data_IF_883229461180
#
_entry.id   IF_883229461180
#
_cell.length_a   1.000
_cell.length_b   1.000
_cell.length_c   1.000
_cell.angle_alpha   90.00
_cell.angle_beta   90.00
_cell.angle_gamma   90.00
#
_symmetry.space_group_name_H-M   'P 1'
#
loop_
_entity.id
_entity.type
_entity.pdbx_description
1 polymer ?
#
# COMPACT_ATOMS: atom_id res chain seq x y z
N UNK A 1 9.97 -6.57 15.95
CA UNK A 1 8.59 -6.15 15.40
C UNK A 1 7.93 -6.76 14.99
N UNK A 2 6.40 -6.91 15.60
CA UNK A 2 5.84 -7.73 14.57
C UNK A 2 5.04 -6.57 12.78
N UNK A 3 5.69 -7.47 11.77
CA UNK A 3 5.52 -6.82 10.99
C UNK A 3 3.63 -7.16 10.42
N UNK A 4 2.90 -5.54 11.01
CA UNK A 4 1.31 -5.73 10.38
C UNK A 4 2.21 -5.75 8.87
N UNK A 5 1.57 -6.89 8.47
CA UNK A 5 1.34 -7.32 6.93
C UNK A 5 0.03 -7.36 6.39
N UNK A 6 -0.78 -6.26 6.47
CA UNK A 6 -1.97 -5.85 5.23
C UNK A 6 -1.47 -6.57 3.59
N UNK A 7 -2.80 -7.41 3.13
CA UNK A 7 -2.61 -7.56 2.07
C UNK A 7 -2.01 -6.74 1.43
N UNK A 8 -2.23 -5.61 1.15
CA UNK A 8 -1.25 -4.32 0.78
C UNK A 8 0.21 -4.23 0.72
N UNK A 9 0.74 -4.72 2.15
CA UNK A 9 2.13 -4.66 2.17
C UNK A 9 2.41 -6.41 1.62
N UNK A 10 1.50 -6.92 1.20
CA UNK A 10 2.11 -8.55 0.69
C UNK A 10 1.87 -7.97 -1.22
N UNK A 11 1.17 -7.29 -1.48
CA UNK A 11 1.09 -6.74 -3.28
C UNK A 11 2.64 -5.61 -2.97
N UNK A 12 3.20 -4.83 -2.42
CA UNK A 12 4.02 -4.10 -2.49
C UNK A 12 5.33 -5.32 -2.45
N UNK A 13 5.60 -6.40 -1.54
CA UNK A 13 6.70 -6.97 -1.23
C UNK A 13 6.74 -8.25 -2.95
N UNK A 14 5.30 -8.60 -3.23
CA UNK A 14 5.41 -9.12 -4.69
C UNK A 14 5.97 -8.61 -5.42
N UNK A 15 5.25 -6.83 -5.66
CA UNK A 15 6.33 -5.94 -6.65
C UNK A 15 7.51 -6.42 -7.32
N UNK A 16 8.55 -6.75 -6.02
CA UNK A 16 9.84 -6.38 -6.14
C UNK A 16 10.20 -5.06 -5.27
N UNK A 17 9.61 -4.07 -5.35
CA UNK A 17 9.78 -2.51 -4.72
C UNK A 17 10.08 -2.79 -3.77
N UNK A 18 11.05 -2.31 -2.95
CA UNK A 18 11.68 -2.14 -1.86
C UNK A 18 10.38 -0.86 -0.95
N UNK A 19 9.76 -1.24 0.18
CA UNK A 19 8.97 -0.19 0.27
C UNK A 19 9.24 1.38 0.54
N UNK A 20 10.35 1.54 1.01
CA UNK A 20 11.39 3.26 0.55
C UNK A 20 10.87 3.73 -0.41
N UNK A 21 11.28 3.14 -1.69
CA UNK A 21 11.07 3.66 -3.49
C UNK A 21 9.56 3.55 -3.55
N UNK A 22 8.74 2.52 -2.56
CA UNK A 22 6.96 3.30 -3.29
C UNK A 22 6.68 4.10 -2.24
N UNK A 23 7.03 5.02 -0.92
CA UNK A 23 6.83 5.54 -0.30
C UNK A 23 7.85 7.38 -1.21
N UNK A 24 8.61 6.99 -1.00
CA UNK A 24 9.18 8.09 -1.97
C UNK A 24 8.45 8.57 -3.25
N UNK A 25 8.01 7.55 -4.83
CA UNK A 25 7.26 7.53 -5.41
C UNK A 25 5.90 8.09 -5.50
N UNK A 26 5.32 7.70 -4.46
CA UNK A 26 4.12 8.27 -3.60
C UNK A 26 4.31 9.64 -3.33
N UNK A 27 5.05 10.15 -2.87
CA UNK A 27 5.34 11.55 -2.15
C UNK A 27 5.58 11.77 -0.79
N UNK A 28 5.87 10.53 0.02
CA UNK A 28 5.86 10.82 1.28
C UNK A 28 6.76 10.49 2.11
N UNK A 29 7.38 11.01 3.10
CA UNK A 29 8.10 10.27 4.02
C UNK A 29 7.65 8.55 4.14
N UNK A 30 9.02 7.57 4.47
CA UNK A 30 8.77 6.14 5.53
C UNK A 30 7.77 5.82 6.18
N UNK A 31 7.77 7.08 6.85
CA UNK A 31 6.60 7.11 7.79
C UNK A 31 4.90 7.43 7.99
N UNK A 32 5.08 8.43 6.70
CA UNK A 32 3.90 8.85 6.57
C UNK A 32 3.85 7.57 5.51
N UNK A 33 3.93 7.24 5.05
CA UNK A 33 3.34 5.98 3.95
C UNK A 33 3.06 4.61 5.09
N UNK A 34 3.89 4.55 6.18
CA UNK A 34 3.89 3.60 7.17
C UNK A 34 2.28 3.96 7.66
N UNK A 35 1.88 5.22 8.40
CA UNK A 35 0.61 5.28 8.42
C UNK A 35 -0.61 5.26 7.59
N UNK A 36 -0.59 5.40 6.17
CA UNK A 36 -1.30 5.13 5.11
C UNK A 36 -2.02 3.78 5.35
N UNK A 37 -0.69 2.83 5.45
CA UNK A 37 -0.63 1.54 4.88
C UNK A 37 -1.41 0.47 6.43
N UNK A 38 -1.17 1.23 7.81
CA UNK A 38 -2.13 0.64 8.90
C UNK A 38 -3.21 1.03 8.71
N UNK A 39 -4.13 2.12 8.16
CA UNK A 39 -5.21 2.08 7.93
C UNK A 39 -5.63 2.33 6.43
N UNK A 40 -5.23 0.81 5.80
CA UNK A 40 -5.78 1.06 4.56
C UNK A 40 -6.88 1.64 3.83
N UNK A 41 -7.94 1.35 4.67
CA UNK A 41 -9.38 1.96 4.38
C UNK A 41 -9.24 3.40 4.31
N UNK A 42 -8.43 3.96 4.51
CA UNK A 42 -8.75 5.17 4.69
C UNK A 42 -7.69 5.90 3.57
N UNK A 43 -7.10 5.04 2.20
CA UNK A 43 -6.70 6.00 1.24
C UNK A 43 -7.91 5.78 0.64
N UNK A 44 -7.44 7.05 -0.74
CA UNK A 44 -8.90 7.39 -1.25
C UNK A 44 -8.52 6.83 -2.64
N UNK A 45 -9.48 7.44 -3.84
CA UNK A 45 -8.99 6.23 -5.11
C UNK A 45 -8.25 6.58 -6.01
N UNK A 46 -7.89 7.68 -5.55
CA UNK A 46 -6.57 8.61 -6.38
C UNK A 46 -5.43 7.96 -5.62
N UNK A 47 -5.25 7.67 -4.81
CA UNK A 47 -4.15 6.95 -3.94
C UNK A 47 -3.94 6.01 -3.96
N UNK A 48 -4.97 4.54 -4.01
CA UNK A 48 -5.13 3.19 -4.44
C UNK A 48 -5.03 3.49 -6.03
N UNK A 49 -5.04 4.14 -6.76
CA UNK A 49 -4.59 4.20 -8.01
C UNK A 49 -2.94 4.60 -8.32
N UNK A 50 -2.90 5.34 -7.53
CA UNK A 50 -1.33 5.83 -7.68
C UNK A 50 -0.10 5.17 -7.46
N UNK A 51 -0.76 3.85 -5.61
CA UNK A 51 -0.09 2.79 -5.44
C UNK A 51 0.00 1.66 -6.70
N UNK A 52 -1.35 1.42 -7.61
CA UNK A 52 -1.56 0.46 -8.12
C UNK A 52 -0.22 0.96 -9.49
N UNK A 53 -0.56 1.95 -9.73
CA UNK A 53 0.39 2.45 -10.90
C UNK A 53 2.01 2.24 -10.48
N UNK A 54 2.40 2.85 -9.03
CA UNK A 54 3.62 2.91 -8.57
C UNK A 54 4.62 1.31 -8.10
N UNK A 55 3.67 0.16 -8.13
CA UNK A 55 3.41 -0.99 -8.31
C UNK A 55 3.60 -2.21 -9.52
N UNK A 56 3.04 -1.16 -10.35
CA UNK A 56 2.70 -1.85 -11.58
C UNK A 56 1.59 -3.06 -12.05
N UNK A 57 0.29 -2.79 -10.98
CA UNK A 57 -0.76 -4.35 -10.91
C UNK A 57 -1.92 -3.38 -11.72
N UNK A 58 -2.66 -3.83 -11.52
CA UNK A 58 -4.12 -3.45 -11.91
C UNK A 58 -4.90 -2.93 -10.44
N UNK A 59 -5.43 -1.92 -10.86
CA UNK A 59 -6.16 -0.78 -9.34
C UNK A 59 -7.15 -1.76 -8.93
N UNK A 60 -7.69 -2.85 -9.06
CA UNK A 60 -9.07 -3.79 -8.92
C UNK A 60 -8.19 -4.49 -7.58
N UNK A 61 -6.74 -4.91 -8.25
CA UNK A 61 -6.00 -5.45 -7.05
C UNK A 61 -5.86 -4.71 -6.12
N UNK A 62 -5.65 -3.48 -6.46
CA UNK A 62 -5.35 -2.61 -4.51
C UNK A 62 -6.34 -2.63 -3.61
N UNK A 63 -7.65 -2.57 -4.60
CA UNK A 63 -9.51 -2.27 -3.66
C UNK A 63 -8.92 -3.77 -3.20
N UNK A 64 -8.90 -4.38 -3.66
CA UNK A 64 -9.32 -5.67 -2.88
C UNK A 64 -8.31 -6.06 -1.72
N UNK A 65 -7.21 -5.88 -1.76
CA UNK A 65 -6.40 -6.15 -1.10
C UNK A 65 -6.38 -5.07 0.06
N UNK A 66 -6.56 -3.91 -0.06
CA UNK A 66 -7.66 -2.64 1.11
C UNK A 66 -8.82 -3.36 1.72
N UNK A 67 -9.83 -3.56 1.34
CA UNK A 67 -11.09 -4.43 1.46
C UNK A 67 -10.63 -5.67 2.72
N UNK A 68 -9.72 -6.39 1.80
CA UNK A 68 -9.09 -7.65 2.89
C UNK A 68 -8.74 -7.53 3.94
N UNK A 69 -8.42 -6.31 4.63
CA UNK A 69 -7.50 -5.38 5.72
C UNK A 69 -8.56 -5.43 6.78
N UNK A 70 -8.24 -6.56 8.15
CA UNK A 70 -9.53 -6.45 8.80
C UNK A 70 -8.51 -5.68 9.81
N UNK A 71 -9.49 -4.46 10.34
CA UNK A 71 -8.62 -3.71 11.25
C UNK A 71 -9.11 -4.43 12.37
N UNK A 72 -8.35 -4.65 13.36
CA UNK A 72 -8.41 -5.27 14.43
C UNK A 72 -8.21 -4.33 15.74
#
# INVERSE_FOLDING_TARGET
MAKVKTPLDELIIESGLRMKVVASRFGLSRSGFYKKRQSPKNLTADEMTKIANIINVDETVVFEAVLKTKVS
#
